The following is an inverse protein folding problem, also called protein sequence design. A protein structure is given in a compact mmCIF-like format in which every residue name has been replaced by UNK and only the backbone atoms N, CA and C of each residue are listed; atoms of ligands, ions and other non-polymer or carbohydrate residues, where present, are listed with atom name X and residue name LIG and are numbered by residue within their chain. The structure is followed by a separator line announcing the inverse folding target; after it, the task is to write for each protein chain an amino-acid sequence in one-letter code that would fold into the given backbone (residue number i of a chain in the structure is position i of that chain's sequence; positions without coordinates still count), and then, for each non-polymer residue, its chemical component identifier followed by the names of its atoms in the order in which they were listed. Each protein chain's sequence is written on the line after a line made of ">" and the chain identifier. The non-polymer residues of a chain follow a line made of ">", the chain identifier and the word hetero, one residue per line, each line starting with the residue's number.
data_IF_125214857227
#
_entry.id   IF_125214857227
#
_cell.length_a   1.000
_cell.length_b   1.000
_cell.length_c   1.000
_cell.angle_alpha   90.00
_cell.angle_beta   90.00
_cell.angle_gamma   90.00
#
_symmetry.space_group_name_H-M   'P 1'
#
loop_
_entity.id
_entity.type
_entity.pdbx_description
1 polymer ?
#
# COMPACT_ATOMS: atom_id res chain seq x y z
N UNK A 1 -13.35 8.37 -11.55
CA UNK A 1 -12.49 7.50 -11.27
C UNK A 1 -12.91 6.02 -12.38
N UNK A 2 -12.54 5.73 -13.33
CA UNK A 2 -13.77 5.10 -14.62
C UNK A 2 -12.88 3.32 -14.01
N UNK A 3 -11.69 3.40 -13.95
CA UNK A 3 -11.35 2.23 -13.71
C UNK A 3 -10.19 1.49 -12.78
N UNK A 4 -10.22 0.88 -12.35
CA UNK A 4 -9.25 0.41 -11.65
C UNK A 4 -8.57 -0.96 -11.59
N UNK A 5 -7.47 -1.11 -12.10
CA UNK A 5 -6.97 -2.42 -12.30
C UNK A 5 -5.83 -3.30 -11.64
N UNK A 6 -5.75 -3.83 -10.90
CA UNK A 6 -4.47 -4.28 -10.18
C UNK A 6 -3.27 -4.96 -11.10
N UNK A 7 -2.35 -4.21 -10.59
CA UNK A 7 -1.32 -4.84 -11.38
C UNK A 7 -0.21 -5.70 -10.54
N UNK A 8 -0.06 -5.49 -9.34
CA UNK A 8 0.20 -6.38 -8.74
C UNK A 8 -0.71 -7.03 -7.22
N UNK A 9 -1.06 -8.20 -7.26
CA UNK A 9 -1.30 -8.61 -6.23
C UNK A 9 -0.44 -8.73 -4.98
N UNK A 10 -1.08 -8.77 -4.04
CA UNK A 10 -0.48 -9.11 -2.62
C UNK A 10 0.36 -10.54 -2.74
N UNK A 11 1.57 -10.31 -2.49
CA UNK A 11 2.74 -11.79 -2.63
C UNK A 11 2.81 -12.66 -1.34
N UNK A 12 2.27 -12.21 -0.11
CA UNK A 12 1.51 -13.32 0.89
C UNK A 12 -0.07 -12.83 1.71
N UNK A 13 -0.47 -13.51 2.68
CA UNK A 13 -1.14 -13.46 3.44
C UNK A 13 -0.97 -13.16 4.50
N UNK A 14 -1.66 -12.31 5.43
CA UNK A 14 -1.33 -11.46 6.43
C UNK A 14 -1.56 -11.89 7.54
N UNK A 15 -1.71 -13.35 7.38
CA UNK A 15 -1.94 -14.50 8.93
C UNK A 15 -1.13 -15.85 8.29
N UNK A 16 -0.65 -16.57 8.68
CA UNK A 16 0.58 -17.90 8.51
C UNK A 16 -0.78 -18.87 8.17
N UNK A 17 -0.59 -19.84 7.80
CA UNK A 17 -1.72 -21.23 7.62
C UNK A 17 -1.43 -21.67 8.80
N UNK A 18 -0.13 -21.93 9.82
CA UNK A 18 -0.40 -22.60 10.68
C UNK A 18 -0.97 -21.89 12.10
N UNK A 19 -0.84 -20.40 11.72
CA UNK A 19 -2.29 -20.02 12.81
C UNK A 19 -3.39 -20.46 12.40
N UNK A 20 -4.07 -20.33 11.19
CA UNK A 20 -5.44 -21.09 10.72
C UNK A 20 -5.45 -22.24 11.08
N UNK A 21 -4.75 -23.31 10.59
CA UNK A 21 -4.77 -24.72 11.31
C UNK A 21 -4.83 -25.00 12.48
N UNK A 22 -4.04 -24.11 13.43
CA UNK A 22 -4.08 -23.97 15.08
C UNK A 22 -6.11 -23.78 15.61
N UNK A 23 -6.47 -22.65 14.33
CA UNK A 23 -7.72 -22.70 14.82
C UNK A 23 -8.60 -23.75 14.61
N UNK A 24 -8.26 -24.62 13.72
CA UNK A 24 -9.31 -26.03 13.53
C UNK A 24 -8.88 -27.11 13.90
N UNK A 25 -7.83 -26.94 15.06
CA UNK A 25 -7.54 -28.29 15.36
C UNK A 25 -6.97 -29.14 14.56
N UNK A 26 -6.82 -28.74 13.25
CA UNK A 26 -5.78 -29.22 12.50
C UNK A 26 -3.90 -29.27 12.34
N UNK A 27 -3.76 -30.57 12.81
CA UNK A 27 -2.38 -31.09 13.16
C UNK A 27 -1.43 -30.25 12.16
N UNK A 28 0.05 -29.77 12.46
CA UNK A 28 0.82 -28.53 11.52
C UNK A 28 0.95 -29.47 10.37
N UNK A 29 1.21 -31.12 10.79
CA UNK A 29 2.22 -32.21 9.93
C UNK A 29 0.82 -32.96 8.51
N UNK A 30 -0.25 -32.28 8.66
CA UNK A 30 -1.12 -32.88 7.77
C UNK A 30 -1.40 -31.59 6.97
N UNK A 31 -0.72 -31.94 5.41
CA UNK A 31 -1.09 -31.05 4.55
C UNK A 31 -1.84 -31.68 3.92
N UNK A 32 -2.50 -32.38 3.55
CA UNK A 32 -3.76 -33.14 2.74
C UNK A 32 -4.96 -31.92 2.44
N UNK A 33 -4.92 -31.10 3.28
CA UNK A 33 -5.89 -29.59 3.04
C UNK A 33 -5.07 -28.61 2.82
N UNK A 34 -3.90 -28.33 2.92
CA UNK A 34 -3.57 -26.93 2.78
C UNK A 34 -3.88 -25.89 1.56
N UNK A 35 -3.62 -26.89 0.11
CA UNK A 35 -4.47 -25.87 -0.76
C UNK A 35 -5.82 -25.52 -0.45
N UNK A 36 -6.85 -26.17 -0.13
CA UNK A 36 -8.47 -25.57 0.58
C UNK A 36 -7.51 -24.84 1.55
N UNK A 37 -7.39 -25.09 2.38
CA UNK A 37 -6.92 -23.97 3.68
C UNK A 37 -6.73 -22.39 2.81
N UNK A 38 -5.49 -22.18 2.04
CA UNK A 38 -4.97 -20.90 1.70
C UNK A 38 -5.97 -20.40 0.73
N UNK A 39 -6.75 -21.30 0.17
CA UNK A 39 -8.03 -20.92 -0.62
C UNK A 39 -8.85 -19.85 0.13
N UNK A 40 -9.02 -20.67 1.38
CA UNK A 40 -10.22 -20.06 2.07
C UNK A 40 -9.73 -18.87 2.84
N UNK A 41 -8.67 -18.57 3.05
CA UNK A 41 -7.61 -17.98 3.83
C UNK A 41 -7.13 -16.62 2.59
N UNK A 42 -7.67 -16.75 1.70
CA UNK A 42 -7.13 -15.89 0.28
C UNK A 42 -8.82 -15.21 0.47
N UNK A 43 -9.76 -16.30 0.11
CA UNK A 43 -11.11 -15.41 0.02
C UNK A 43 -11.57 -14.77 1.24
N UNK A 44 -11.05 -15.07 2.01
CA UNK A 44 -11.33 -14.42 3.66
C UNK A 44 -11.07 -13.42 3.53
N UNK A 45 -9.48 -12.94 3.20
CA UNK A 45 -8.89 -11.79 2.91
C UNK A 45 -9.50 -10.98 1.97
N UNK A 46 -9.72 -10.89 1.19
CA UNK A 46 -10.52 -10.76 -0.23
C UNK A 46 -12.04 -10.03 0.66
N UNK A 47 -12.45 -10.92 0.89
CA UNK A 47 -13.67 -10.33 1.66
C UNK A 47 -13.80 -9.15 2.81
N UNK A 48 -13.01 -9.28 3.54
CA UNK A 48 -12.57 -8.48 4.75
C UNK A 48 -12.00 -6.96 3.71
N UNK A 49 -11.10 -6.77 2.90
CA UNK A 49 -10.59 -5.86 1.97
C UNK A 49 -12.06 -5.05 1.53
N UNK A 50 -12.89 -6.10 0.87
CA UNK A 50 -13.63 -5.30 0.13
C UNK A 50 -14.81 -4.42 0.90
N UNK A 51 -15.28 -5.47 2.04
CA UNK A 51 -15.92 -4.30 2.97
C UNK A 51 -15.33 -3.64 4.10
N UNK A 52 -14.18 -3.61 4.10
CA UNK A 52 -13.40 -1.97 4.61
C UNK A 52 -13.20 -1.27 3.68
N UNK A 53 -12.99 -1.69 2.40
CA UNK A 53 -12.40 -0.67 1.10
C UNK A 53 -11.04 -0.63 1.37
N UNK A 54 -10.17 -1.23 1.95
CA UNK A 54 -8.78 -1.15 2.41
C UNK A 54 -7.83 -2.52 1.34
N UNK A 55 -7.05 -2.21 1.83
CA UNK A 55 -5.96 -2.91 0.96
C UNK A 55 -4.64 -3.64 2.49
N UNK A 56 -4.98 -5.13 2.94
CA UNK A 56 -4.19 -5.39 3.58
C UNK A 56 -2.48 -5.64 3.50
N UNK A 57 -1.87 -6.33 2.86
CA UNK A 57 -0.73 -6.17 2.09
C UNK A 57 -0.26 -5.77 1.24
N UNK A 58 0.75 -5.15 0.75
CA UNK A 58 1.19 -4.24 -0.56
C UNK A 58 0.72 -4.55 -2.17
N UNK A 59 -0.04 -3.82 -2.52
CA UNK A 59 -0.50 -3.95 -3.86
C UNK A 59 -0.50 -3.08 -4.30
N UNK A 60 0.03 -3.01 -5.60
CA UNK A 60 0.08 -1.83 -6.79
C UNK A 60 -1.50 -1.56 -7.74
N UNK A 61 -1.98 -0.73 -7.82
CA UNK A 61 -2.94 -0.70 -8.66
C UNK A 61 -3.00 0.42 -9.30
N UNK A 62 -3.62 0.46 -10.33
CA UNK A 62 -3.65 1.68 -12.09
C UNK A 62 -4.83 2.08 -11.69
N UNK A 63 -4.95 3.16 -11.39
CA UNK A 63 -6.35 3.84 -11.86
C UNK A 63 -5.95 4.75 -12.94
N UNK A 64 -7.38 4.91 -14.25
CA UNK A 64 -7.41 5.51 -15.09
C UNK A 64 -8.59 6.75 -14.90
N UNK A 65 -8.62 7.96 -14.78
CA UNK A 65 -9.03 8.77 -15.44
C UNK A 65 -9.77 9.23 -16.88
N UNK A 66 -10.39 10.08 -17.17
CA UNK A 66 -10.90 10.94 -17.95
C UNK A 66 -10.97 12.37 -18.10
N UNK A 67 -10.20 12.54 -17.02
CA UNK A 67 -10.03 14.03 -16.58
C UNK A 67 -9.46 14.11 -15.67
N UNK A 68 -8.65 14.83 -14.97
CA UNK A 68 -8.57 15.87 -13.43
C UNK A 68 -9.75 16.07 -12.70
N UNK A 69 -10.28 15.84 -11.32
CA UNK A 69 -11.58 15.93 -11.49
C UNK A 69 -11.77 17.82 -11.37
N UNK A 70 -12.90 18.00 -12.06
CA UNK A 70 -13.87 19.65 -12.01
C UNK A 70 -14.56 19.40 -10.92
N UNK A 71 -15.48 18.61 -10.08
CA UNK A 71 -16.49 18.79 -9.26
C UNK A 71 -15.77 17.77 -8.25
N UNK A 72 -15.94 18.10 -7.38
CA UNK A 72 -14.99 17.09 -6.20
C UNK A 72 -15.70 16.09 -5.42
N UNK A 73 -15.10 14.92 -5.04
CA UNK A 73 -15.38 14.59 -3.55
C UNK A 73 -14.86 15.20 -2.68
N UNK A 74 -14.09 15.51 -2.67
CA UNK A 74 -13.10 16.25 -1.81
C UNK A 74 -12.69 17.38 -1.87
N UNK A 75 -12.03 18.72 -1.69
CA UNK A 75 -11.59 19.94 -1.96
C UNK A 75 -10.51 20.19 -0.67
N UNK A 76 -9.07 20.70 -1.67
CA UNK A 76 -8.06 20.66 -0.63
C UNK A 76 -8.17 22.00 0.31
N UNK A 77 -7.43 22.69 0.67
CA UNK A 77 -7.71 23.85 1.57
C UNK A 77 -8.04 25.08 0.81
N UNK A 78 -7.27 24.77 -0.63
CA UNK A 78 -7.34 26.08 -1.17
C UNK A 78 -8.88 26.00 -2.43
N UNK A 79 -9.48 25.10 -2.32
CA UNK A 79 -10.78 24.82 -2.98
C UNK A 79 -10.61 24.26 -4.40
N UNK A 80 -9.78 23.80 -4.54
CA UNK A 80 -9.28 22.64 -5.89
C UNK A 80 -9.76 21.36 -5.40
N UNK A 81 -10.00 20.32 -6.32
CA UNK A 81 -10.97 19.39 -6.21
C UNK A 81 -9.61 17.96 -6.27
N UNK A 82 -9.85 17.33 -5.39
CA UNK A 82 -8.55 16.32 -5.20
C UNK A 82 -8.97 15.36 -5.48
N UNK A 83 -7.96 14.02 -6.26
CA UNK A 83 -8.13 12.85 -6.78
C UNK A 83 -7.77 12.31 -5.20
N UNK A 84 -8.83 11.46 -4.99
CA UNK A 84 -8.57 10.40 -4.14
C UNK A 84 -7.93 8.73 -4.26
N UNK A 85 -7.22 8.17 -3.45
CA UNK A 85 -6.64 6.93 -3.30
C UNK A 85 -6.95 6.28 -3.01
N UNK A 86 -8.34 5.32 -3.66
CA UNK A 86 -9.11 4.46 -3.15
C UNK A 86 -7.87 3.11 -2.28
N UNK A 87 -8.71 1.89 -1.12
CA UNK A 87 -7.56 1.10 -0.94
C UNK A 87 -6.73 1.25 0.03
N UNK A 88 -6.77 2.58 1.18
CA UNK A 88 -5.75 2.88 2.36
C UNK A 88 -5.11 1.86 3.02
N UNK A 89 -4.15 1.65 3.24
CA UNK A 89 -3.28 2.74 3.65
C UNK A 89 -2.89 2.98 2.15
N UNK A 90 -2.20 4.17 2.24
CA UNK A 90 -1.15 4.93 0.95
C UNK A 90 0.10 4.27 1.61
N UNK A 91 0.84 4.05 0.08
CA UNK A 91 2.58 3.82 0.67
C UNK A 91 3.48 4.35 -0.49
N UNK A 92 2.95 4.61 -1.69
CA UNK A 92 3.49 5.28 -2.71
C UNK A 92 3.12 5.73 -3.80
N UNK A 93 3.25 6.47 -4.59
CA UNK A 93 2.70 6.38 -6.22
C UNK A 93 4.20 6.70 -7.22
N UNK A 94 3.75 5.62 -7.82
CA UNK A 94 4.78 5.06 -9.01
C UNK A 94 4.95 6.09 -10.03
N UNK A 95 3.75 5.92 -10.60
CA UNK A 95 3.81 7.67 -11.57
C UNK A 95 2.46 7.99 -11.51
N UNK A 96 2.25 9.27 -12.36
CA UNK A 96 1.00 9.74 -12.10
C UNK A 96 1.39 10.84 -13.82
N UNK A 97 0.40 10.17 -14.91
CA UNK A 97 0.68 10.71 -15.96
C UNK A 97 -0.46 10.97 -17.00
N UNK A 98 -1.09 11.89 -17.82
CA UNK A 98 -1.35 12.39 -18.38
C UNK A 98 -1.21 12.62 -19.75
N UNK A 99 -2.35 13.14 -20.65
CA UNK A 99 -2.12 13.56 -22.20
C UNK A 99 -2.61 14.86 -22.07
N UNK A 100 -1.75 15.85 -22.18
CA UNK A 100 -1.86 17.60 -22.38
C UNK A 100 -2.36 18.03 -23.72
N UNK A 101 -2.88 19.28 -23.92
CA UNK A 101 -3.52 19.78 -25.17
C UNK A 101 -3.07 19.63 -26.50
N UNK A 102 -1.70 19.03 -26.50
CA UNK A 102 -0.81 19.09 -27.54
C UNK A 102 -1.39 17.75 -28.15
N UNK A 103 -1.64 16.67 -26.97
CA UNK A 103 -1.45 15.45 -27.55
C UNK A 103 -0.14 15.00 -26.67
N UNK A 104 0.52 14.99 -26.30
CA UNK A 104 1.83 14.72 -25.61
C UNK A 104 1.30 14.20 -23.78
N UNK A 105 2.50 12.97 -23.56
CA UNK A 105 2.15 12.38 -22.68
C UNK A 105 3.20 13.45 -21.68
N UNK A 106 2.03 13.57 -20.73
CA UNK A 106 3.28 14.46 -19.79
C UNK A 106 3.37 13.51 -18.00
N UNK A 107 4.16 13.44 -17.19
CA UNK A 107 4.48 12.90 -15.93
C UNK A 107 4.34 14.08 -14.83
N UNK A 108 3.19 13.94 -13.92
CA UNK A 108 3.16 14.72 -12.95
C UNK A 108 4.46 14.63 -11.85
N UNK A 109 5.27 15.61 -11.02
CA UNK A 109 5.85 14.83 -10.14
C UNK A 109 5.32 15.41 -8.68
N UNK A 110 6.00 15.18 -7.83
CA UNK A 110 5.02 15.48 -6.33
C UNK A 110 5.96 16.79 -5.94
N UNK A 111 4.87 17.58 -5.35
CA UNK A 111 6.14 18.76 -5.14
C UNK A 111 6.12 18.77 -3.82
N UNK A 112 7.46 18.46 -3.20
CA UNK A 112 8.22 18.02 -1.60
C UNK A 112 8.08 19.46 -1.00
N UNK A 113 8.08 20.97 -1.91
CA UNK A 113 8.13 21.87 -1.11
C UNK A 113 6.55 22.77 -0.57
N UNK A 114 5.77 21.85 -0.63
CA UNK A 114 4.21 21.99 -0.39
C UNK A 114 3.59 23.32 -0.72
N UNK A 115 4.41 24.06 -2.07
CA UNK A 115 3.98 25.66 -2.63
C UNK A 115 4.92 26.37 -2.31
N UNK A 116 6.17 26.29 -1.69
CA UNK A 116 7.24 27.38 -1.58
C UNK A 116 7.71 27.22 -2.93
N UNK A 117 8.09 26.46 -3.67
CA UNK A 117 8.51 26.62 -5.30
C UNK A 117 7.45 27.40 -6.13
N UNK A 118 7.25 28.65 -6.30
CA UNK A 118 6.56 29.33 -7.00
C UNK A 118 6.83 29.82 -8.36
N UNK A 119 7.52 29.37 -8.74
CA UNK A 119 8.73 29.09 -10.22
C UNK A 119 7.54 28.20 -11.13
N UNK A 120 6.94 29.61 -12.33
CA UNK A 120 6.56 29.07 -13.14
C UNK A 120 6.83 28.42 -14.11
N UNK A 121 6.11 26.89 -14.84
CA UNK A 121 5.34 26.66 -14.54
C UNK A 121 5.28 25.37 -14.30
N UNK A 122 5.10 24.81 -13.29
CA UNK A 122 5.64 23.16 -12.33
C UNK A 122 4.25 22.96 -12.77
N UNK A 123 3.70 21.78 -13.32
CA UNK A 123 2.45 20.95 -13.51
C UNK A 123 3.34 19.78 -12.53
N UNK A 124 2.91 19.93 -11.35
CA UNK A 124 3.03 18.59 -10.34
C UNK A 124 1.17 18.39 -9.15
N UNK A 125 1.97 17.52 -8.15
CA UNK A 125 1.09 16.76 -7.11
C UNK A 125 1.89 17.29 -6.19
N UNK A 126 0.45 17.33 -4.76
CA UNK A 126 1.01 17.31 -3.44
C UNK A 126 -0.05 16.54 -3.21
N UNK A 127 0.92 15.36 -2.35
CA UNK A 127 0.57 14.11 -1.51
C UNK A 127 -0.28 14.84 -0.20
N UNK A 128 -1.93 14.16 -0.05
CA UNK A 128 -1.99 14.18 1.37
C UNK A 128 -2.60 12.61 1.83
N UNK A 129 -0.81 11.75 2.51
CA UNK A 129 -1.24 10.78 2.85
C UNK A 129 -2.24 9.85 3.36
N UNK A 130 -3.05 10.38 3.99
CA UNK A 130 -4.58 10.15 4.74
C UNK A 130 -3.94 9.36 6.13
N UNK A 131 -4.69 8.67 6.46
CA UNK A 131 -3.90 7.88 8.17
C UNK A 131 -5.07 6.80 8.06
N UNK A 132 -4.53 5.50 8.44
CA UNK A 132 -5.34 4.57 8.73
C UNK A 132 -6.04 4.07 7.49
N UNK A 133 -7.20 4.13 7.65
CA UNK A 133 -8.44 3.82 7.24
C UNK A 133 -8.73 4.90 6.06
N UNK A 134 -8.38 6.21 6.12
CA UNK A 134 -8.57 7.39 5.70
C UNK A 134 -7.70 7.33 4.17
N UNK A 135 -8.51 7.77 2.92
CA UNK A 135 -8.08 7.55 1.99
C UNK A 135 -7.00 8.45 1.50
N UNK A 136 -6.19 8.18 0.83
CA UNK A 136 -4.64 9.14 0.38
C UNK A 136 -5.80 10.52 -0.32
N UNK A 137 -5.31 11.50 -0.48
CA UNK A 137 -5.47 12.34 -1.37
C UNK A 137 -4.51 13.00 -2.59
N UNK A 138 -4.27 12.97 -3.61
CA UNK A 138 -3.66 14.24 -4.20
C UNK A 138 -4.34 15.54 -4.66
N UNK A 139 -3.54 16.70 -4.66
CA UNK A 139 -3.97 17.79 -4.76
C UNK A 139 -2.70 18.22 -5.98
N UNK A 140 -3.52 19.42 -6.90
CA UNK A 140 -2.73 20.28 -7.61
C UNK A 140 -1.79 21.12 -7.14
N UNK A 141 -0.85 21.26 -7.23
CA UNK A 141 0.28 22.15 -6.50
C UNK A 141 -0.55 23.75 -5.96
N UNK A 142 0.35 23.76 -4.57
CA UNK A 142 -0.37 25.36 -4.06
C UNK A 142 -0.70 25.91 -4.78
N UNK A 143 -1.75 26.93 -4.39
CA UNK A 143 -3.09 27.93 -5.48
C UNK A 143 -2.83 27.48 -6.59
N UNK A 144 -2.77 26.26 -7.69
CA UNK A 144 -2.87 26.57 -8.92
C UNK A 144 -3.76 25.23 -9.31
N UNK A 145 -4.61 25.39 -10.45
CA UNK A 145 -4.94 24.56 -10.82
C UNK A 145 -4.12 23.15 -11.39
N UNK A 146 -5.06 22.23 -11.52
CA UNK A 146 -4.44 21.23 -12.32
C UNK A 146 -3.79 21.47 -13.83
N UNK A 147 -2.75 20.88 -14.18
CA UNK A 147 -2.72 20.86 -15.59
C UNK A 147 -3.44 20.81 -16.79
N UNK A 148 -3.51 22.03 -17.34
CA UNK A 148 -4.05 21.45 -18.94
C UNK A 148 -4.20 20.12 -19.49
N UNK A 149 -5.38 19.39 -19.66
CA UNK A 149 -5.20 18.05 -20.45
C UNK A 149 -6.29 18.10 -21.27
N UNK A 150 -6.06 17.22 -22.73
CA UNK A 150 -6.97 16.85 -23.85
C UNK A 150 -8.17 15.97 -22.74
N UNK A 151 -9.50 16.41 -22.99
CA UNK A 151 -10.75 15.75 -22.72
C UNK A 151 -10.87 14.64 -23.77
N UNK A 152 -10.08 13.55 -23.39
CA UNK A 152 -10.11 12.18 -24.16
C UNK A 152 -10.51 10.83 -23.06
N UNK A 153 -11.55 9.44 -23.03
CA UNK A 153 -11.18 8.69 -22.30
C UNK A 153 -9.48 8.05 -22.10
N UNK A 154 -9.80 7.60 -20.72
CA UNK A 154 -8.70 7.36 -19.99
C UNK A 154 -7.50 7.91 -19.94
N UNK A 155 -7.34 9.42 -20.24
CA UNK A 155 -6.51 10.17 -20.53
C UNK A 155 -5.38 10.26 -19.31
N UNK A 156 -6.03 10.29 -18.02
CA UNK A 156 -4.83 10.26 -17.02
C UNK A 156 -4.69 8.99 -16.48
N UNK A 157 -3.46 8.35 -16.56
CA UNK A 157 -2.95 7.26 -15.51
C UNK A 157 -2.34 7.49 -14.18
N UNK A 158 -2.77 6.57 -13.19
CA UNK A 158 -2.18 6.55 -11.95
C UNK A 158 -1.87 5.48 -11.36
N UNK A 159 -0.22 5.38 -11.04
CA UNK A 159 -0.08 3.85 -10.44
C UNK A 159 0.39 4.24 -9.53
N UNK A 160 -0.37 3.27 -8.42
CA UNK A 160 0.22 3.68 -6.77
C UNK A 160 0.15 2.14 -5.70
N UNK A 161 1.12 2.64 -5.18
CA UNK A 161 1.23 1.06 -4.03
C UNK A 161 0.39 1.79 -2.87
N UNK A 162 -0.34 0.65 -2.54
CA UNK A 162 -1.28 0.46 -0.98
C UNK A 162 -0.82 -0.43 -0.73
N UNK A 163 -1.71 -0.25 1.01
CA UNK A 163 -1.24 -1.46 2.12
C UNK A 163 -0.42 -1.42 3.11
N UNK A 164 -0.81 -2.10 4.41
CA UNK A 164 -0.41 -1.83 5.26
C UNK A 164 1.32 -2.16 5.19
N UNK A 165 2.21 -3.64 4.59
CA UNK A 165 3.15 -3.78 4.15
C UNK A 165 3.28 -5.24 3.22
N UNK A 166 4.29 -5.65 3.49
CA UNK A 166 4.44 -6.44 2.27
C UNK A 166 5.75 -7.40 2.78
N UNK A 167 6.03 -8.76 2.21
CA UNK A 167 7.14 -9.10 2.37
C UNK A 167 8.32 -8.83 1.14
N UNK A 168 9.10 -8.62 1.09
CA UNK A 168 10.38 -8.00 0.51
C UNK A 168 11.89 -8.74 0.16
N UNK A 169 11.98 -9.66 -0.66
CA UNK A 169 13.57 -10.02 -0.69
C UNK A 169 14.56 -9.20 -0.50
N UNK A 170 15.28 -9.27 -0.22
CA UNK A 170 16.46 -8.61 0.33
C UNK A 170 17.99 -8.94 0.06
N UNK A 171 19.24 -7.84 0.12
CA UNK A 171 20.19 -8.47 0.08
C UNK A 171 21.13 -7.08 0.72
N UNK A 172 21.96 -7.15 2.60
CA UNK A 172 22.23 -6.20 2.77
C UNK A 172 24.05 -6.42 3.08
N UNK A 173 25.14 -5.76 2.76
CA UNK A 173 26.39 -5.83 3.44
C UNK A 173 26.35 -5.31 4.59
N UNK A 174 27.22 -6.47 5.44
CA UNK A 174 27.47 -5.84 6.92
C UNK A 174 28.67 -4.41 6.74
N UNK A 175 28.43 -3.21 8.00
CA UNK A 175 28.74 -2.71 8.14
C UNK A 175 27.97 -1.17 6.52
N UNK A 176 27.03 -1.73 5.89
CA UNK A 176 26.50 -0.76 4.87
C UNK A 176 24.84 -0.76 5.38
N UNK A 177 24.32 0.54 5.05
CA UNK A 177 22.80 1.09 5.37
C UNK A 177 22.18 0.72 3.66
N UNK A 178 22.49 0.28 2.48
CA UNK A 178 22.08 0.06 1.35
C UNK A 178 21.43 -1.20 1.15
N UNK A 179 19.81 -0.95 1.01
CA UNK A 179 19.22 -2.26 0.95
C UNK A 179 19.18 -2.33 -0.33
N UNK A 180 19.74 -4.24 -1.40
CA UNK A 180 19.08 -3.80 -2.46
C UNK A 180 17.71 -5.17 -2.58
N UNK A 181 17.26 -5.18 -3.24
CA UNK A 181 15.90 -5.65 -3.07
C UNK A 181 15.71 -5.95 -4.97
N UNK A 182 16.05 -7.55 -5.82
CA UNK A 182 15.54 -7.71 -7.12
C UNK A 182 14.35 -7.62 -7.10
N UNK A 183 14.04 -7.12 -8.43
CA UNK A 183 12.67 -6.80 -8.75
C UNK A 183 12.09 -6.06 -8.04
N UNK A 184 12.15 -5.18 -6.78
CA UNK A 184 11.42 -4.07 -6.42
C UNK A 184 11.88 -2.88 -6.25
N UNK A 185 11.63 -1.71 -6.49
CA UNK A 185 11.95 -0.30 -6.82
C UNK A 185 11.32 0.84 -5.63
N UNK A 186 12.41 1.12 -5.36
CA UNK A 186 11.64 1.89 -3.96
C UNK A 186 11.36 3.61 -4.94
N UNK A 187 10.63 4.12 -4.40
CA UNK A 187 10.16 5.51 -4.47
C UNK A 187 10.24 6.26 -4.00
N UNK A 188 10.91 7.98 -4.27
CA UNK A 188 11.05 8.94 -3.26
C UNK A 188 9.99 8.89 -2.42
N UNK A 189 8.68 8.35 -2.46
CA UNK A 189 8.13 8.57 -0.67
C UNK A 189 8.18 7.45 -0.20
N UNK A 190 8.88 6.64 -0.49
CA UNK A 190 9.47 5.80 0.54
C UNK A 190 10.44 5.87 2.09
N UNK A 191 11.18 7.33 1.11
CA UNK A 191 11.44 7.94 2.21
C UNK A 191 10.88 9.16 2.66
N UNK A 192 11.84 9.53 3.76
CA UNK A 192 10.43 11.36 4.82
C UNK A 192 10.47 12.10 3.54
N UNK A 193 10.02 12.73 3.91
CA UNK A 193 9.24 14.18 2.69
C UNK A 193 9.04 15.52 3.22
N UNK A 194 9.26 15.70 4.85
CA UNK A 194 9.25 16.52 5.68
C UNK A 194 10.48 15.88 6.80
N UNK A 195 11.09 17.31 7.39
CA UNK A 195 11.85 17.47 8.19
C UNK A 195 11.30 16.50 9.24
N UNK A 196 11.86 15.58 10.03
CA UNK A 196 11.82 14.90 11.43
C UNK A 196 10.28 14.13 10.85
N UNK A 197 10.08 13.72 10.04
CA UNK A 197 8.87 12.40 9.68
C UNK A 197 10.11 10.86 9.32
N UNK A 198 9.58 9.98 9.38
CA UNK A 198 10.17 8.46 8.99
C UNK A 198 9.63 8.14 8.09
N UNK A 199 10.85 7.43 7.01
CA UNK A 199 10.36 6.88 5.71
C UNK A 199 9.59 5.67 6.18
N UNK A 200 9.10 4.82 5.04
CA UNK A 200 8.85 3.38 5.06
C UNK A 200 9.39 2.25 6.08
N UNK A 201 8.96 1.56 7.43
CA UNK A 201 9.18 0.86 7.96
C UNK A 201 10.24 -0.31 7.22
N UNK A 202 11.24 -1.10 7.55
CA UNK A 202 11.84 -1.86 7.05
C UNK A 202 12.02 -3.17 8.32
N UNK A 203 11.89 -4.18 8.24
CA UNK A 203 12.80 -4.98 9.19
C UNK A 203 13.07 -6.20 8.30
N UNK A 204 14.59 -6.48 9.01
CA UNK A 204 15.44 -7.38 7.72
C UNK A 204 15.80 -8.29 8.93
N UNK A 205 15.17 -9.88 8.60
CA UNK A 205 15.87 -11.03 9.57
C UNK A 205 17.23 -10.81 9.50
N UNK A 206 18.23 -11.08 10.24
CA UNK A 206 19.35 -11.42 10.88
C UNK A 206 20.15 -10.21 10.28
N UNK A 207 19.70 -9.38 9.44
CA UNK A 207 21.02 -8.15 9.83
C UNK A 207 21.55 -7.60 10.94
N UNK A 208 20.45 -7.79 12.01
CA UNK A 208 21.23 -6.80 13.42
C UNK A 208 22.15 -7.70 13.83
N UNK A 209 22.47 -6.79 15.29
CA UNK A 209 23.52 -7.21 16.20
C UNK A 209 22.86 -9.00 16.40
N UNK A 210 24.48 -9.42 16.60
CA UNK A 210 24.37 -11.03 16.99
C UNK A 210 23.13 -11.69 16.04
N UNK A 211 22.77 -11.39 14.36
CA UNK A 211 22.31 -12.28 13.65
C UNK A 211 20.33 -12.04 14.38
N UNK A 212 20.11 -10.79 15.26
CA UNK A 212 19.02 -10.19 15.20
C UNK A 212 18.35 -10.10 13.89
N UNK A 213 16.90 -9.59 14.22
CA UNK A 213 16.17 -8.85 13.10
C UNK A 213 16.86 -7.28 13.13
N UNK A 214 16.97 -6.45 12.19
CA UNK A 214 17.41 -5.15 11.84
C UNK A 214 15.92 -4.58 12.00
N UNK A 215 15.36 -3.42 12.81
CA UNK A 215 14.02 -2.94 12.57
C UNK A 215 14.67 -1.68 12.26
N UNK A 216 14.45 -0.89 11.06
CA UNK A 216 14.77 0.47 10.51
C UNK A 216 13.73 1.06 9.70
N UNK A 217 14.32 1.96 9.12
CA UNK A 217 13.17 2.67 7.95
C UNK A 217 14.02 3.29 6.78
N UNK A 218 13.50 3.37 5.80
CA UNK A 218 14.10 4.24 4.65
C UNK A 218 14.45 5.46 5.64
N UNK A 219 16.01 5.96 5.01
CA UNK A 219 16.27 7.52 4.83
C UNK A 219 16.57 7.92 3.61
N UNK A 220 16.48 7.51 2.61
CA UNK A 220 16.44 8.13 1.36
C UNK A 220 16.38 7.31 0.47
N UNK A 221 15.98 7.72 -0.84
CA UNK A 221 15.62 6.85 -2.26
C UNK A 221 16.56 7.43 -3.59
N UNK A 222 17.67 6.63 -3.95
CA UNK A 222 18.63 6.97 -5.15
C UNK A 222 18.35 6.04 -5.66
N UNK A 223 18.09 6.25 -6.99
CA UNK A 223 17.95 5.59 -8.14
C UNK A 223 17.08 3.91 -8.19
N UNK A 224 16.13 4.04 -7.37
CA UNK A 224 15.45 3.20 -6.86
C UNK A 224 15.83 1.89 -5.56
N UNK A 225 16.50 2.54 -5.35
CA UNK A 225 17.99 2.04 -4.17
C UNK A 225 17.00 2.62 -3.24
N UNK A 226 16.90 2.01 -2.21
CA UNK A 226 16.91 2.40 -0.41
C UNK A 226 18.09 2.73 0.10
N UNK A 227 18.24 3.43 0.94
CA UNK A 227 19.55 3.47 1.35
C UNK A 227 18.47 3.74 3.26
N UNK A 228 18.73 2.81 4.46
CA UNK A 228 18.27 3.04 5.89
C UNK A 228 19.18 3.82 6.52
N UNK A 229 18.20 4.13 7.53
CA UNK A 229 18.97 4.69 8.62
C UNK A 229 19.47 4.00 9.55
N UNK A 230 19.64 2.70 9.46
CA UNK A 230 20.37 1.80 10.31
C UNK A 230 21.51 1.11 9.25
N UNK A 231 22.85 1.30 9.50
CA UNK A 231 22.96 -0.01 8.75
C UNK A 231 23.26 -1.63 9.19
N UNK A 232 23.36 -2.25 8.57
CA UNK A 232 23.31 -3.83 8.91
C UNK A 232 24.87 -3.72 9.49
N UNK A 233 24.50 -5.02 10.37
CA UNK A 233 25.71 -5.30 11.32
C UNK A 233 26.12 -6.62 10.91
N UNK A 234 25.41 -7.36 10.32
CA UNK A 234 25.46 -8.42 9.38
C UNK A 234 25.11 -8.65 7.89
N UNK A 235 26.07 -9.43 7.22
CA UNK A 235 25.38 -9.99 5.71
C UNK A 235 24.34 -10.61 5.98
N UNK A 236 22.99 -10.15 5.07
CA UNK A 236 22.58 -11.03 4.39
C UNK A 236 21.97 -11.27 2.78
N UNK A 237 21.99 -12.35 2.75
CA UNK A 237 21.70 -12.36 1.29
C UNK A 237 20.48 -13.07 0.91
N UNK A 238 19.49 -12.50 -0.13
CA UNK A 238 18.18 -12.66 -0.49
C UNK A 238 17.25 -13.09 1.04
N UNK A 239 17.37 -12.68 2.04
CA UNK A 239 16.09 -12.71 2.86
C UNK A 239 15.07 -12.57 2.28
N UNK A 240 13.74 -12.96 3.26
CA UNK A 240 12.61 -12.47 3.01
C UNK A 240 12.41 -11.36 4.33
N UNK A 241 12.56 -10.07 4.14
CA UNK A 241 12.27 -8.62 4.49
C UNK A 241 10.83 -8.71 4.46
N UNK A 242 10.73 -7.66 5.86
CA UNK A 242 9.16 -6.89 5.50
C UNK A 242 9.08 -5.54 5.24
N UNK A 243 8.59 -4.99 4.47
CA UNK A 243 8.24 -3.28 4.55
C UNK A 243 6.83 -3.20 5.02
N UNK A 244 7.19 -1.51 5.52
CA UNK A 244 5.64 -1.41 5.92
C UNK A 244 5.61 -1.51 7.25
N UNK A 245 4.50 -1.58 7.87
CA UNK A 245 3.35 -1.53 8.73
C UNK A 245 3.09 -3.02 9.25
N UNK A 246 2.94 -3.95 10.30
CA UNK A 246 2.63 -4.68 10.54
C UNK A 246 1.07 -4.91 10.26
N UNK A 247 0.29 -5.47 9.88
CA UNK A 247 -1.49 -5.44 9.74
C UNK A 247 -1.64 -5.97 11.02
N UNK A 248 -2.99 -4.94 11.65
CA UNK A 248 -3.69 -4.65 12.80
C UNK A 248 -4.05 -6.13 13.46
N UNK A 249 -3.58 -6.77 14.46
CA UNK A 249 -4.15 -8.03 14.95
C UNK A 249 -5.76 -8.16 14.65
N UNK A 250 -6.64 -7.28 15.02
CA UNK A 250 -8.06 -7.02 14.82
C UNK A 250 -8.07 -7.23 13.22
N UNK A 251 -7.65 -7.32 12.58
CA UNK A 251 -8.23 -7.56 10.97
C UNK A 251 -7.23 -8.81 10.66
N UNK A 252 -6.78 -9.47 11.01
CA UNK A 252 -5.89 -10.79 11.21
C UNK A 252 -6.77 -11.84 11.69
N UNK A 253 -7.71 -11.19 13.11
CA UNK A 253 -8.16 -11.98 13.80
C UNK A 253 -10.12 -12.25 12.76
N UNK A 254 -10.25 -10.99 12.21
CA UNK A 254 -11.09 -11.28 11.33
C UNK A 254 -11.20 -12.40 10.10
N UNK A 255 -9.71 -11.78 9.32
CA UNK A 255 -9.43 -12.86 8.42
C UNK A 255 -9.89 -14.54 8.74
N UNK A 256 -9.48 -14.52 10.63
CA UNK A 256 -9.25 -16.03 10.56
C UNK A 256 -10.66 -16.32 11.06
N UNK A 257 -11.52 -15.35 11.48
CA UNK A 257 -13.02 -16.15 11.71
C UNK A 257 -13.49 -16.35 10.60
N UNK A 258 -13.51 -14.97 9.61
CA UNK A 258 -14.27 -15.98 8.20
C UNK A 258 -13.90 -16.72 7.09
N UNK A 259 -12.19 -17.24 7.57
CA UNK A 259 -11.97 -18.20 6.75
C UNK A 259 -12.54 -19.78 7.48
N UNK A 260 -12.73 -19.42 8.94
CA UNK A 260 -13.27 -20.40 9.30
C UNK A 260 -14.35 -20.89 9.13
N UNK A 261 -15.47 -19.83 9.25
CA UNK A 261 -16.73 -19.53 8.70
C UNK A 261 -16.90 -20.29 7.17
N UNK A 262 -15.88 -19.85 6.37
CA UNK A 262 -15.87 -20.66 5.15
C UNK A 262 -15.95 -22.50 5.11
N UNK A 263 -14.53 -22.63 5.94
CA UNK A 263 -14.54 -23.66 6.50
C UNK A 263 -15.17 -24.64 6.95
N UNK A 264 -16.27 -24.23 7.69
CA UNK A 264 -17.46 -24.80 8.60
C UNK A 264 -18.67 -24.98 7.42
N UNK A 265 -18.93 -23.95 6.59
CA UNK A 265 -19.77 -24.19 5.43
C UNK A 265 -19.67 -24.97 4.27
N UNK A 266 -18.61 -25.34 4.38
CA UNK A 266 -17.51 -25.94 2.91
C UNK A 266 -17.84 -25.02 2.07
N UNK A 267 -18.01 -24.07 1.70
CA UNK A 267 -18.13 -23.15 0.49
C UNK A 267 -17.85 -21.87 1.13
N UNK A 268 -17.20 -21.01 -0.43
CA UNK A 268 -16.59 -19.91 -0.31
C UNK A 268 -17.93 -18.87 -0.56
N UNK A 269 -18.55 -17.81 0.54
CA UNK A 269 -19.53 -16.49 -0.04
C UNK A 269 -19.40 -14.97 -0.09
N UNK A 270 -19.65 -14.43 -0.72
CA UNK A 270 -19.85 -13.22 -0.46
C UNK A 270 -20.16 -12.25 0.75
N UNK A 271 -20.80 -13.17 1.30
CA UNK A 271 -21.03 -12.30 2.81
C UNK A 271 -19.98 -12.85 4.34
N UNK A 272 -20.09 -11.68 4.81
CA UNK A 272 -19.18 -11.46 6.11
C UNK A 272 -20.05 -12.21 7.11
N UNK A 273 -19.67 -13.34 7.78
CA UNK A 273 -19.65 -13.65 8.85
C UNK A 273 -20.41 -12.13 10.06
N UNK A 274 -21.65 -12.46 10.53
CA UNK A 274 -22.04 -10.74 11.99
C UNK A 274 -20.73 -10.97 12.63
N UNK A 275 -20.10 -12.20 13.08
CA UNK A 275 -19.28 -11.78 14.11
C UNK A 275 -17.86 -11.15 13.61
N UNK A 276 -17.72 -11.38 12.00
CA UNK A 276 -16.57 -10.43 11.43
C UNK A 276 -16.90 -8.90 11.89
N UNK A 277 -18.19 -8.54 11.20
CA UNK A 277 -18.73 -7.84 10.76
C UNK A 277 -18.67 -6.87 12.37
N UNK A 278 -19.04 -7.35 13.38
CA UNK A 278 -19.07 -6.33 14.79
C UNK A 278 -17.63 -6.48 15.08
N UNK A 279 -16.71 -7.68 15.18
CA UNK A 279 -15.84 -6.85 15.28
C UNK A 279 -14.65 -6.09 14.43
N UNK A 280 -15.21 -6.20 13.30
CA UNK A 280 -14.37 -4.50 12.34
C UNK A 280 -14.82 -3.63 12.77
N UNK A 281 -16.58 -3.11 12.71
CA UNK A 281 -16.96 -2.06 13.17
C UNK A 281 -16.69 -1.64 14.83
N UNK A 282 -16.42 -2.36 15.63
CA UNK A 282 -15.57 -1.69 17.04
C UNK A 282 -13.86 -1.75 16.85
N UNK A 283 -13.71 -2.19 15.47
CA UNK A 283 -12.44 -1.99 15.75
C UNK A 283 -12.09 -0.12 14.54
N UNK A 284 -12.91 -0.03 14.42
CA UNK A 284 -13.28 1.19 13.61
C UNK A 284 -13.26 0.90 12.05
N UNK A 285 -13.35 0.33 11.53
CA UNK A 285 -12.98 -0.21 10.60
C UNK A 285 -14.46 -0.40 9.55
N UNK A 286 -15.08 1.05 9.69
CA UNK A 286 -16.31 0.95 9.03
C UNK A 286 -16.34 1.15 7.77
N UNK A 287 -16.95 1.05 6.98
CA UNK A 287 -17.41 1.07 5.67
C UNK A 287 -17.45 2.61 5.43
N UNK A 288 -16.88 3.42 4.94
CA UNK A 288 -16.84 4.99 5.22
C UNK A 288 -17.81 5.75 4.09
N UNK A 289 -18.31 4.50 3.59
CA UNK A 289 -19.04 4.72 2.47
C UNK A 289 -20.69 4.28 2.46
N UNK A 290 -21.41 5.16 2.83
CA UNK A 290 -23.18 4.81 2.78
C UNK A 290 -23.59 5.81 2.07
#
# INVERSE_FOLDING_TARGET
>A
MESMILITAPAAEPVALADFKGLLDIPLTDTSRDSTLLMMQLAAREAVENYCRIALITQTWLARLDSFPSAPLRYDRNGYPQVLLPKPPFQSVDFFKYVDTSGAVQSLTRDPSYGTNLAAPFYGYQLEPGGGIMPAALSPPWARPWAPQRMVPANTALQYRCGYGGPLTVTMTAGSAVLSSPGFTFNPDDAPQIAGDTGTAINVPGAGAAGAALATYVASVSNGIATLATAATAAVASVSAWQGNQVPNSLCLAILFQAQFFFEQGAVCDQLEPRVINSLRNGGYRNLVS
#
